data_IF_025757091059
#
_entry.id   IF_025757091059
#
_cell.length_a   1.000
_cell.length_b   1.000
_cell.length_c   1.000
_cell.angle_alpha   90.00
_cell.angle_beta   90.00
_cell.angle_gamma   90.00
#
_symmetry.space_group_name_H-M   'P 1'
#
loop_
_entity.id
_entity.type
_entity.pdbx_description
1 polymer ?
#
# COMPACT_ATOMS: atom_id res chain seq x y z
N UNK A 1 11.73 -14.23 -14.99
CA UNK A 1 10.31 -14.19 -15.80
C UNK A 1 9.46 -13.36 -14.75
N UNK A 2 8.75 -12.14 -15.11
CA UNK A 2 7.83 -11.21 -14.54
C UNK A 2 6.67 -13.16 -15.00
N UNK A 3 5.81 -13.50 -13.92
CA UNK A 3 4.66 -14.41 -13.65
C UNK A 3 3.79 -13.11 -13.67
N UNK A 4 3.11 -12.80 -14.97
CA UNK A 4 1.94 -12.34 -15.10
C UNK A 4 0.54 -13.29 -14.46
N UNK A 5 -0.12 -12.38 -13.40
CA UNK A 5 -1.42 -13.05 -13.01
C UNK A 5 -1.92 -12.98 -14.26
N UNK A 6 -2.61 -14.15 -14.48
CA UNK A 6 -3.20 -14.37 -15.87
C UNK A 6 -5.15 -13.74 -15.21
N UNK A 7 -5.38 -13.37 -14.11
CA UNK A 7 -6.70 -12.92 -13.60
C UNK A 7 -6.65 -13.05 -12.09
N UNK A 8 -6.29 -11.83 -11.28
CA UNK A 8 -6.62 -12.22 -9.94
C UNK A 8 -8.66 -12.63 -9.29
N UNK A 9 -8.76 -13.01 -8.70
CA UNK A 9 -10.07 -13.29 -8.13
C UNK A 9 -9.87 -12.18 -6.83
N UNK A 10 -8.93 -11.24 -6.61
CA UNK A 10 -9.16 -10.12 -5.30
C UNK A 10 -7.60 -9.44 -5.38
N UNK A 11 -8.03 -7.92 -5.18
CA UNK A 11 -6.52 -6.82 -5.11
C UNK A 11 -7.15 -6.62 -4.16
N UNK A 12 -5.65 -6.60 -3.65
CA UNK A 12 -5.18 -5.89 -1.84
C UNK A 12 -4.93 -4.37 -2.62
N UNK A 13 -5.55 -3.01 -2.18
CA UNK A 13 -5.40 -1.86 -2.76
C UNK A 13 -4.50 -1.10 -1.50
N UNK A 14 -3.90 -0.65 -2.06
CA UNK A 14 -3.02 0.06 -1.04
C UNK A 14 -3.40 1.70 -1.12
N UNK A 15 -3.77 2.22 -0.36
CA UNK A 15 -3.56 3.92 -0.68
C UNK A 15 -2.69 4.86 0.76
N UNK A 16 -2.20 5.55 0.01
CA UNK A 16 -1.51 6.53 0.79
C UNK A 16 -2.00 7.85 1.01
N UNK A 17 -1.83 8.52 2.49
CA UNK A 17 -2.05 9.71 2.58
C UNK A 17 -1.01 10.66 3.86
N UNK A 18 -0.23 11.60 3.07
CA UNK A 18 1.14 12.23 3.35
C UNK A 18 0.72 13.36 4.06
N UNK A 19 0.31 13.74 5.75
CA UNK A 19 -0.38 14.38 6.13
C UNK A 19 0.61 15.63 6.17
N UNK A 20 0.38 17.08 5.77
CA UNK A 20 1.34 18.24 5.77
C UNK A 20 2.02 18.70 7.34
N UNK A 21 1.36 18.02 8.36
CA UNK A 21 1.61 19.30 9.59
C UNK A 21 2.46 17.47 10.66
N UNK A 22 3.12 16.71 9.91
CA UNK A 22 3.68 15.83 11.05
C UNK A 22 4.64 14.58 10.48
N UNK A 23 4.43 14.98 9.02
CA UNK A 23 5.60 14.01 7.99
C UNK A 23 5.35 12.58 7.94
N UNK A 24 3.88 12.11 8.82
CA UNK A 24 3.60 10.93 9.22
C UNK A 24 2.87 10.45 7.78
N UNK A 25 3.45 9.55 7.22
CA UNK A 25 2.73 8.58 6.01
C UNK A 25 1.83 7.44 6.40
N UNK A 26 0.31 7.74 6.46
CA UNK A 26 -0.63 7.01 6.35
C UNK A 26 -0.84 5.92 5.97
N UNK A 27 -0.79 4.54 6.06
CA UNK A 27 -1.15 3.79 4.75
C UNK A 27 -3.26 3.12 4.84
N UNK A 28 -3.91 3.05 4.19
CA UNK A 28 -5.11 2.45 3.96
C UNK A 28 -5.34 1.35 3.23
N UNK A 29 -5.88 0.32 3.39
CA UNK A 29 -6.18 -0.59 2.79
C UNK A 29 -7.13 -1.34 2.39
N UNK A 30 -7.59 -1.72 1.25
CA UNK A 30 -9.13 -2.36 1.06
C UNK A 30 -8.60 -3.78 0.25
N UNK A 31 -9.66 -5.07 0.51
CA UNK A 31 -9.66 -5.97 -0.27
C UNK A 31 -10.88 -6.08 -1.14
N UNK A 32 -10.68 -5.41 -2.46
CA UNK A 32 -11.13 -5.67 -3.75
C UNK A 32 -11.87 -7.14 -4.23
N UNK A 33 -12.56 -7.91 -4.01
CA UNK A 33 -13.07 -9.25 -4.63
C UNK A 33 -13.80 -8.62 -6.06
N UNK A 34 -13.57 -9.27 -6.85
CA UNK A 34 -13.83 -9.08 -8.61
C UNK A 34 -14.77 -10.15 -9.20
N UNK A 35 -15.19 -10.93 -8.30
CA UNK A 35 -16.09 -11.68 -8.69
C UNK A 35 -17.52 -11.16 -8.16
N UNK A 36 -17.64 -10.78 -7.06
CA UNK A 36 -18.81 -10.41 -6.20
C UNK A 36 -18.62 -8.61 -6.25
N UNK A 37 -17.46 -8.55 -6.79
CA UNK A 37 -17.72 -6.68 -7.11
C UNK A 37 -17.81 -6.13 -5.09
N UNK A 38 -17.40 -6.92 -4.16
CA UNK A 38 -17.36 -6.45 -2.61
C UNK A 38 -16.15 -5.67 -2.50
N UNK A 39 -16.10 -4.95 -1.88
CA UNK A 39 -14.83 -4.15 -1.16
C UNK A 39 -14.87 -4.19 0.46
N UNK A 40 -13.98 -4.67 0.96
CA UNK A 40 -13.87 -5.04 2.75
C UNK A 40 -12.90 -4.21 2.79
N UNK A 41 -13.11 -3.05 3.79
CA UNK A 41 -11.55 -2.00 4.42
C UNK A 41 -10.88 -2.92 5.72
N UNK A 42 -9.69 -2.69 5.15
CA UNK A 42 -8.77 -3.74 6.01
C UNK A 42 -8.74 -3.00 7.37
N UNK A 43 -8.98 -3.34 8.38
CA UNK A 43 -8.70 -2.78 9.95
C UNK A 43 -7.64 -3.58 10.65
N UNK A 44 -6.53 -3.12 11.43
CA UNK A 44 -6.13 -3.83 12.52
C UNK A 44 -6.22 -2.94 13.90
N UNK A 45 -6.61 -3.93 15.02
CA UNK A 45 -6.43 -3.27 16.12
C UNK A 45 -5.34 -2.29 16.90
N UNK A 46 -5.84 -0.89 17.36
CA UNK A 46 -4.33 0.31 17.54
C UNK A 46 -3.85 -0.85 19.13
N UNK A 47 -2.32 -0.15 19.07
CA UNK A 47 -2.01 -1.03 20.20
C UNK A 47 -2.00 0.55 21.33
N UNK A 48 -1.53 0.05 22.34
CA UNK A 48 -1.13 0.96 23.59
C UNK A 48 0.04 2.26 23.34
N UNK A 49 0.94 1.64 22.35
CA UNK A 49 1.90 2.05 22.07
C UNK A 49 1.79 3.62 21.34
N UNK A 50 0.97 3.15 20.44
CA UNK A 50 0.49 4.18 19.67
C UNK A 50 -0.85 5.33 20.30
N UNK A 51 -1.34 4.65 21.16
CA UNK A 51 -2.18 6.00 21.67
C UNK A 51 -1.30 6.27 22.59
N UNK A 52 -0.77 6.19 23.20
CA UNK A 52 0.54 6.92 24.35
C UNK A 52 1.37 7.94 23.58
N UNK A 53 1.50 7.61 22.31
CA UNK A 53 2.43 8.31 21.04
C UNK A 53 1.68 9.13 20.92
N UNK A 54 0.70 9.23 20.40
CA UNK A 54 -0.33 10.17 19.59
C UNK A 54 -1.92 10.35 20.12
N UNK A 55 -1.70 10.88 21.92
CA UNK A 55 -3.29 10.91 22.22
C UNK A 55 -4.34 11.55 21.91
N UNK A 56 -3.66 13.01 21.05
CA UNK A 56 -4.42 13.82 20.31
C UNK A 56 -5.35 13.14 19.19
N UNK A 57 -4.18 12.15 18.56
CA UNK A 57 -5.12 11.86 17.35
C UNK A 57 -6.10 10.71 17.78
N UNK A 58 -5.56 9.64 19.00
CA UNK A 58 -6.11 8.42 19.53
C UNK A 58 -7.17 8.51 20.43
N UNK A 59 -7.75 9.98 20.89
CA UNK A 59 -8.49 10.63 22.18
C UNK A 59 -9.88 9.40 22.39
N UNK A 60 -10.65 9.09 21.31
CA UNK A 60 -11.78 8.55 21.36
C UNK A 60 -11.52 6.95 21.12
N UNK A 61 -10.14 6.62 20.72
CA UNK A 61 -10.05 5.13 21.21
C UNK A 61 -9.46 4.11 22.42
N UNK A 62 -9.86 2.99 22.30
CA UNK A 62 -8.93 1.80 23.67
C UNK A 62 -7.88 1.02 23.09
N UNK A 63 -7.15 0.63 24.02
CA UNK A 63 -6.80 -0.40 23.24
C UNK A 63 -7.31 -1.65 22.55
N UNK A 64 -6.78 -1.91 21.78
CA UNK A 64 -7.44 -3.24 20.97
C UNK A 64 -8.70 -2.42 19.87
N UNK A 65 -9.09 -1.14 19.56
CA UNK A 65 -10.00 -0.86 18.24
C UNK A 65 -9.53 -1.35 16.98
N UNK A 66 -10.51 -1.42 16.67
CA UNK A 66 -10.36 -1.41 15.24
C UNK A 66 -10.26 -0.06 14.16
N UNK A 67 -8.81 0.22 13.56
CA UNK A 67 -8.69 1.08 13.20
C UNK A 67 -8.09 0.77 11.54
N UNK A 68 -8.52 1.71 10.42
CA UNK A 68 -8.10 1.62 9.13
C UNK A 68 -6.90 2.26 8.91
N UNK A 69 -6.40 2.31 10.10
CA UNK A 69 -4.84 3.32 9.43
C UNK A 69 -3.41 2.13 9.93
N UNK A 70 -2.90 2.13 8.62
CA UNK A 70 -1.54 1.36 9.20
C UNK A 70 -0.43 2.14 9.06
N UNK A 71 0.61 1.49 9.46
CA UNK A 71 1.93 2.20 9.84
C UNK A 71 3.33 1.80 8.14
N UNK A 72 3.00 0.65 8.06
CA UNK A 72 3.35 0.26 6.66
C UNK A 72 2.60 -0.23 5.70
N UNK A 73 2.79 -0.29 4.14
CA UNK A 73 2.42 -0.73 3.10
C UNK A 73 2.44 -2.38 2.79
N UNK A 74 3.25 -2.97 4.14
CA UNK A 74 3.73 -4.44 4.42
C UNK A 74 2.33 -4.98 5.09
N UNK A 75 1.99 -4.10 6.21
CA UNK A 75 0.88 -4.43 7.35
C UNK A 75 -0.38 -4.51 6.27
N UNK A 76 -0.34 -3.75 5.52
CA UNK A 76 -1.43 -4.07 4.82
C UNK A 76 -1.63 -5.23 3.88
N UNK A 77 -0.81 -5.53 3.27
CA UNK A 77 -0.43 -6.52 2.35
C UNK A 77 -0.84 -7.88 3.77
N UNK A 78 0.42 -7.73 4.76
CA UNK A 78 -0.24 -8.90 5.42
C UNK A 78 -2.32 -9.48 6.44
N UNK A 79 -2.42 -8.02 6.18
CA UNK A 79 -3.97 -7.84 6.98
C UNK A 79 -4.42 -8.39 5.80
N UNK A 80 -4.62 -7.86 4.20
CA UNK A 80 -5.49 -8.18 2.96
C UNK A 80 -5.26 -9.72 2.86
N UNK A 81 -4.02 -10.10 3.35
CA UNK A 81 -3.95 -11.36 2.62
C UNK A 81 -5.22 -12.77 4.03
N UNK A 82 -4.77 -12.11 5.36
CA UNK A 82 -5.17 -12.73 6.64
C UNK A 82 -7.05 -12.71 6.17
N UNK A 83 -7.69 -11.61 5.57
CA UNK A 83 -8.78 -11.49 5.32
C UNK A 83 -9.32 -12.16 4.11
N UNK A 84 -8.09 -11.82 2.93
CA UNK A 84 -8.29 -13.33 2.05
C UNK A 84 -8.35 -14.28 2.38
N UNK A 85 -7.98 -15.38 2.94
CA UNK A 85 -7.68 -16.39 3.71
C UNK A 85 -8.99 -17.04 4.32
N UNK A 86 -10.00 -16.09 5.27
CA UNK A 86 -10.63 -16.23 5.58
C UNK A 86 -11.67 -15.85 4.84
N UNK A 87 -11.59 -15.68 3.53
CA UNK A 87 -12.91 -15.71 2.48
C UNK A 87 -12.36 -16.65 1.77
N UNK A 88 -11.48 -17.34 1.93
CA UNK A 88 -11.48 -18.40 0.98
C UNK A 88 -10.80 -18.37 -0.04
N UNK A 89 -10.21 -17.19 -0.13
CA UNK A 89 -9.37 -16.39 -1.50
C UNK A 89 -8.05 -17.09 -1.45
N UNK A 90 -7.81 -17.49 -2.53
CA UNK A 90 -5.96 -18.52 -2.81
C UNK A 90 -5.14 -17.25 -2.92
N UNK A 91 -4.37 -17.40 -2.25
CA UNK A 91 -2.95 -16.10 -2.69
C UNK A 91 -2.71 -15.82 -3.89
N UNK A 92 -2.67 -17.14 -4.34
CA UNK A 92 -1.91 -17.08 -5.85
C UNK A 92 -2.96 -16.51 -7.09
N UNK A 93 -4.29 -16.13 -6.40
CA UNK A 93 -5.49 -15.70 -6.48
C UNK A 93 -5.35 -14.14 -6.67
N UNK A 94 -4.38 -13.52 -6.18
CA UNK A 94 -4.49 -11.69 -5.37
C UNK A 94 -3.07 -11.43 -5.77
N UNK A 95 -3.58 -9.84 -6.21
CA UNK A 95 -2.96 -9.16 -6.92
C UNK A 95 -2.61 -7.74 -5.76
N UNK A 96 -1.47 -7.14 -5.60
CA UNK A 96 -1.32 -5.80 -4.85
C UNK A 96 -1.23 -4.82 -5.64
N UNK A 97 -1.66 -3.79 -5.20
CA UNK A 97 -2.04 -2.79 -5.80
C UNK A 97 -1.45 -1.10 -5.32
N UNK A 98 -0.45 -0.45 -5.02
CA UNK A 98 -0.60 0.73 -4.50
C UNK A 98 0.27 0.74 -3.50
N UNK A 99 1.33 0.24 -3.97
CA UNK A 99 2.77 -0.15 -3.26
C UNK A 99 3.63 1.11 -4.06
N UNK A 100 4.14 1.71 -3.09
CA UNK A 100 4.76 3.03 -3.88
C UNK A 100 6.20 2.73 -4.69
N UNK A 101 5.77 3.61 -5.66
CA UNK A 101 7.03 3.39 -7.26
C UNK A 101 6.72 1.93 -7.65
N UNK A 102 5.86 1.22 -7.59
CA UNK A 102 5.81 0.15 -8.00
C UNK A 102 4.71 -0.23 -8.75
N UNK A 103 4.50 -1.07 -10.10
CA UNK A 103 3.78 -1.27 -10.76
C UNK A 103 2.63 -2.34 -10.16
N UNK A 104 1.47 -3.12 -10.10
CA UNK A 104 0.32 -3.52 -9.48
C UNK A 104 1.79 -5.20 -9.65
N UNK A 105 1.59 -5.74 -8.82
CA UNK A 105 2.16 -6.91 -8.77
C UNK A 105 1.41 -8.08 -7.66
N UNK A 106 2.04 -9.48 -8.06
CA UNK A 106 1.16 -10.87 -7.39
C UNK A 106 1.93 -10.30 -6.02
N UNK A 107 0.67 -11.60 -4.89
CA UNK A 107 0.82 -11.05 -3.90
C UNK A 107 2.46 -11.69 -3.41
N UNK A 108 3.06 -12.95 -3.85
CA UNK A 108 4.00 -13.44 -3.83
C UNK A 108 5.24 -12.34 -4.33
N UNK A 109 5.09 -11.48 -5.37
CA UNK A 109 6.04 -10.59 -5.63
C UNK A 109 6.08 -9.46 -4.51
N UNK A 110 5.18 -8.85 -4.19
CA UNK A 110 4.82 -7.94 -3.40
C UNK A 110 5.50 -8.19 -2.09
N UNK A 111 5.28 -9.32 -1.29
CA UNK A 111 6.13 -9.51 -0.42
C UNK A 111 8.03 -9.63 -0.37
N UNK A 112 8.49 -9.76 -1.63
CA UNK A 112 9.90 -9.74 -1.51
C UNK A 112 10.31 -8.43 -1.37
N UNK A 113 11.46 -8.68 -0.85
CA UNK A 113 12.52 -7.28 -1.02
C UNK A 113 12.20 -6.43 -2.35
N UNK A 114 11.49 -5.15 -1.98
CA UNK A 114 10.97 -4.06 -3.35
C UNK A 114 12.42 -2.60 -3.14
N UNK A 115 12.78 -2.06 -4.03
CA UNK A 115 13.15 -1.01 -4.48
C UNK A 115 11.92 0.03 -4.56
N UNK A 116 11.52 0.09 -3.81
CA UNK A 116 10.47 1.49 -4.07
C UNK A 116 10.68 2.57 -4.10
N UNK A 117 12.19 3.40 -4.58
CA UNK A 117 12.96 4.53 -4.68
C UNK A 117 11.87 5.12 -5.48
N UNK A 118 11.49 6.28 -5.90
CA UNK A 118 11.07 6.71 -7.05
C UNK A 118 12.18 7.27 -7.77
N UNK A 119 12.00 6.92 -9.29
CA UNK A 119 13.07 6.31 -10.57
C UNK A 119 12.18 6.87 -11.57
N UNK A 120 13.30 7.88 -12.38
CA UNK A 120 12.63 8.42 -13.67
C UNK A 120 12.27 7.14 -14.59
N UNK A 121 11.15 7.29 -15.16
CA UNK A 121 10.72 6.31 -16.28
C UNK A 121 11.37 5.59 -17.10
N UNK A 122 12.11 7.00 -17.62
CA UNK A 122 12.88 6.55 -18.79
C UNK A 122 13.99 6.26 -18.91
N UNK A 123 15.34 6.90 -17.91
CA UNK A 123 16.78 6.33 -17.50
C UNK A 123 16.74 5.61 -16.42
N UNK A 124 15.21 5.33 -15.30
CA UNK A 124 15.56 4.93 -14.19
C UNK A 124 16.35 5.13 -13.03
N UNK A 125 17.01 6.29 -13.18
CA UNK A 125 17.55 7.31 -12.15
C UNK A 125 16.41 7.61 -11.06
N UNK A 126 17.08 7.35 -9.92
CA UNK A 126 16.56 8.08 -8.41
C UNK A 126 16.73 9.06 -8.14
N UNK A 127 15.33 9.21 -7.70
CA UNK A 127 14.90 10.65 -7.76
C UNK A 127 14.93 10.81 -6.46
N UNK A 128 16.04 11.51 -5.68
CA UNK A 128 16.39 12.05 -4.16
C UNK A 128 15.14 12.82 -3.88
N UNK A 129 14.85 13.55 -2.61
CA UNK A 129 14.07 14.39 -2.17
C UNK A 129 14.66 15.79 -2.22
N UNK A 130 14.04 16.38 -2.68
CA UNK A 130 14.64 17.58 -3.32
C UNK A 130 14.78 18.04 -4.49
N UNK A 131 14.86 16.62 -5.29
CA UNK A 131 14.84 16.96 -7.01
C UNK A 131 13.85 17.09 -7.69
N UNK A 132 14.09 18.24 -8.11
CA UNK A 132 12.91 18.19 -9.75
C UNK A 132 12.57 17.39 -10.51
N UNK A 133 11.42 17.28 -10.89
CA UNK A 133 10.78 16.16 -11.35
C UNK A 133 9.34 16.62 -12.37
N UNK A 134 9.55 16.15 -13.46
CA UNK A 134 8.24 16.08 -14.38
C UNK A 134 6.96 14.78 -13.94
N UNK A 135 6.21 15.19 -13.02
CA UNK A 135 4.94 14.26 -12.94
C UNK A 135 3.86 14.14 -14.39
N UNK A 136 3.58 13.43 -15.10
CA UNK A 136 3.09 13.87 -15.96
C UNK A 136 1.52 12.15 -16.13
N UNK A 137 0.78 12.00 -16.61
CA UNK A 137 0.39 10.77 -17.24
C UNK A 137 0.94 9.68 -17.75
N UNK A 138 2.02 9.54 -18.14
CA UNK A 138 3.13 9.11 -18.98
C UNK A 138 3.74 8.44 -18.17
N UNK A 139 3.82 8.91 -16.81
CA UNK A 139 4.96 8.76 -15.59
C UNK A 139 5.44 9.51 -14.81
N UNK A 140 6.71 9.55 -13.97
CA UNK A 140 7.88 10.47 -13.61
C UNK A 140 9.07 10.12 -14.65
N UNK A 141 9.15 12.02 -14.52
CA UNK A 141 10.65 12.06 -15.15
C UNK A 141 11.75 13.06 -14.81
N UNK A 142 12.88 12.83 -15.18
CA UNK A 142 13.77 13.72 -14.40
C UNK A 142 14.37 14.60 -15.10
N UNK A 143 14.59 15.94 -15.26
CA UNK A 143 14.57 17.04 -15.48
C UNK A 143 15.54 16.82 -16.58
N UNK A 144 16.44 16.10 -16.88
CA UNK A 144 17.17 15.43 -18.38
C UNK A 144 16.21 14.54 -19.23
N UNK A 145 15.08 14.20 -18.85
CA UNK A 145 14.52 13.12 -19.47
C UNK A 145 13.66 13.49 -20.11
N UNK A 146 12.84 14.73 -19.44
CA UNK A 146 11.48 15.48 -19.93
C UNK A 146 11.86 15.99 -21.21
#
# INVERSE_FOLDING_TARGET
>A
MKNKINRPKAIIEITSFRGISSDAIHFYGKLRELIEFESFELKRPITKEELEKFPDRFYCYEEGDMINAFNSWIDVIDTGANVAKEKGIDLNDIAVDGIPNTERLSYYDAIKPLDIRLKCKKCRKVINPGEGVYNTPRGVFCEKCY
#
